data_IF_699299533172
#
_entry.id   IF_699299533172
#
_cell.length_a   1.000
_cell.length_b   1.000
_cell.length_c   1.000
_cell.angle_alpha   90.00
_cell.angle_beta   90.00
_cell.angle_gamma   90.00
#
_symmetry.space_group_name_H-M   'P 1'
#
loop_
_entity.id
_entity.type
_entity.pdbx_description
1 polymer ?
#
# COMPACT_ATOMS: atom_id res chain seq x y z
N UNK A 1 -9.46 -13.45 32.45
CA UNK A 1 -8.91 -12.79 31.07
C UNK A 1 -9.85 -13.20 29.76
N UNK A 2 -10.25 -12.50 29.28
CA UNK A 2 -11.39 -12.62 27.84
C UNK A 2 -10.33 -13.72 27.13
N UNK A 3 -11.03 -14.08 25.94
CA UNK A 3 -10.47 -14.87 24.50
C UNK A 3 -10.00 -13.64 23.58
N UNK A 4 -10.87 -12.25 23.74
CA UNK A 4 -10.04 -11.77 22.93
C UNK A 4 -9.03 -11.48 23.61
N UNK A 5 -9.28 -10.50 24.97
CA UNK A 5 -7.96 -10.15 25.31
C UNK A 5 -6.60 -11.28 25.41
N UNK A 6 -6.98 -12.26 25.15
CA UNK A 6 -5.57 -12.90 25.41
C UNK A 6 -4.91 -13.22 23.75
N UNK A 7 -5.76 -13.24 22.85
CA UNK A 7 -5.39 -13.04 21.04
C UNK A 7 -4.64 -11.74 21.28
N UNK A 8 -5.48 -10.48 21.18
CA UNK A 8 -4.98 -9.20 21.65
C UNK A 8 -3.22 -9.17 22.11
N UNK A 9 -3.35 -9.96 22.91
CA UNK A 9 -1.67 -9.75 23.80
C UNK A 9 -0.85 -10.50 23.14
N UNK A 10 -1.47 -11.56 22.40
CA UNK A 10 -0.37 -12.77 21.39
C UNK A 10 -0.03 -11.71 20.55
N UNK A 11 -1.21 -11.25 19.42
CA UNK A 11 -0.64 -10.08 18.40
C UNK A 11 0.39 -9.07 18.65
N UNK A 12 0.39 -8.32 19.92
CA UNK A 12 1.53 -7.35 20.31
C UNK A 12 2.39 -8.32 20.96
N UNK A 13 2.79 -9.49 21.68
CA UNK A 13 3.45 -10.12 21.69
C UNK A 13 4.63 -10.64 20.33
N UNK A 14 3.35 -10.57 19.03
CA UNK A 14 4.48 -10.99 17.90
C UNK A 14 5.39 -9.97 17.08
N UNK A 15 4.19 -8.24 17.13
CA UNK A 15 4.41 -7.50 16.71
C UNK A 15 6.33 -6.87 17.35
N UNK A 16 5.97 -7.47 19.05
CA UNK A 16 7.20 -6.93 19.85
C UNK A 16 8.46 -8.18 19.05
N UNK A 17 8.43 -8.70 18.74
CA UNK A 17 9.12 -10.45 18.76
C UNK A 17 9.33 -10.33 17.03
N UNK A 18 8.80 -9.45 16.63
CA UNK A 18 9.03 -8.79 14.93
C UNK A 18 10.33 -7.76 14.93
N UNK A 19 10.15 -7.11 16.01
CA UNK A 19 11.00 -5.67 16.39
C UNK A 19 10.07 -4.21 15.34
N UNK A 20 9.03 -4.82 15.57
CA UNK A 20 7.79 -3.26 14.91
C UNK A 20 6.88 -2.87 15.35
N UNK A 21 7.39 -2.81 16.69
CA UNK A 21 6.83 -2.10 17.73
C UNK A 21 7.36 -1.98 18.73
N UNK A 22 8.09 -0.63 19.64
CA UNK A 22 9.10 -0.52 20.56
C UNK A 22 8.15 0.56 21.51
N UNK A 23 7.89 1.29 21.01
CA UNK A 23 7.26 2.82 21.90
C UNK A 23 6.34 2.14 22.86
N UNK A 24 6.22 2.55 23.92
CA UNK A 24 5.42 2.33 25.08
C UNK A 24 3.90 2.75 24.50
N UNK A 25 3.74 3.48 24.73
CA UNK A 25 2.73 4.21 24.30
C UNK A 25 1.73 3.61 23.01
N UNK A 26 2.83 3.02 21.87
CA UNK A 26 1.96 2.34 20.93
C UNK A 26 1.80 1.14 21.42
N UNK A 27 2.43 0.67 22.10
CA UNK A 27 2.36 -0.92 23.15
C UNK A 27 0.89 -0.96 23.58
N UNK A 28 1.03 0.24 24.33
CA UNK A 28 -0.54 0.36 25.26
C UNK A 28 -1.58 0.41 24.13
N UNK A 29 -1.79 1.33 23.11
CA UNK A 29 -2.32 1.52 22.18
C UNK A 29 -3.01 -0.20 21.63
N UNK A 30 -2.13 -0.45 21.27
CA UNK A 30 -2.41 -2.29 20.88
C UNK A 30 -2.74 -3.17 21.56
N UNK A 31 -2.38 -2.71 22.98
CA UNK A 31 -2.84 -3.71 23.99
C UNK A 31 -4.28 -3.78 24.43
N UNK A 32 -4.97 -2.24 24.18
CA UNK A 32 -6.08 -1.55 24.52
C UNK A 32 -6.98 -1.81 23.16
N UNK A 33 -6.91 -0.98 22.38
CA UNK A 33 -8.18 -1.24 21.15
C UNK A 33 -8.39 -2.72 21.02
N UNK A 34 -9.30 -2.75 20.80
CA UNK A 34 -10.27 -3.95 20.54
C UNK A 34 -10.22 -4.54 19.28
N UNK A 35 -9.30 -4.85 18.17
CA UNK A 35 -9.33 -5.10 16.49
C UNK A 35 -10.72 -5.30 16.39
N UNK A 36 -11.05 -6.55 16.87
CA UNK A 36 -12.50 -7.65 16.69
C UNK A 36 -13.55 -6.60 16.53
N UNK A 37 -14.09 -5.34 17.39
CA UNK A 37 -15.09 -4.50 17.16
C UNK A 37 -14.86 -3.66 15.33
N UNK A 38 -13.61 -4.04 14.93
CA UNK A 38 -13.60 -3.15 13.64
C UNK A 38 -14.06 -3.84 12.47
N UNK A 39 -14.24 -5.34 13.28
CA UNK A 39 -13.99 -6.42 12.05
C UNK A 39 -15.18 -7.76 11.90
N UNK A 40 -16.02 -7.28 12.01
CA UNK A 40 -17.34 -7.91 12.20
C UNK A 40 -17.52 -9.09 11.13
N UNK A 41 -17.20 -8.34 9.96
CA UNK A 41 -17.22 -9.08 8.94
C UNK A 41 -15.96 -8.80 7.97
N UNK A 42 -15.19 -9.87 7.19
CA UNK A 42 -14.15 -9.68 6.09
C UNK A 42 -14.41 -11.08 5.11
N UNK A 43 -13.55 -10.94 3.86
CA UNK A 43 -13.33 -11.93 2.67
C UNK A 43 -11.73 -12.58 3.34
N UNK A 44 -11.90 -14.03 3.01
CA UNK A 44 -10.63 -14.60 2.97
C UNK A 44 -10.77 -15.20 1.72
N UNK A 45 -9.09 -15.16 1.05
CA UNK A 45 -8.88 -16.15 0.14
C UNK A 45 -9.46 -17.53 -0.23
N UNK A 46 -9.79 -17.87 -1.03
CA UNK A 46 -10.62 -19.24 -1.52
C UNK A 46 -10.83 -19.54 -2.58
N UNK A 47 -9.57 -20.25 -2.94
CA UNK A 47 -9.50 -21.11 -4.57
C UNK A 47 -9.46 -19.88 -5.74
N UNK A 48 -8.60 -18.62 -5.71
CA UNK A 48 -8.40 -17.23 -6.26
C UNK A 48 -10.15 -16.86 -6.36
N UNK A 49 -10.87 -17.14 -5.86
CA UNK A 49 -12.27 -16.50 -4.95
C UNK A 49 -12.22 -15.34 -3.94
N UNK A 50 -12.67 -14.83 -3.28
CA UNK A 50 -12.86 -13.98 -1.96
C UNK A 50 -14.39 -15.07 -1.35
N UNK A 51 -14.19 -15.55 -0.13
CA UNK A 51 -15.30 -15.86 0.97
C UNK A 51 -15.84 -15.49 1.94
N UNK A 52 -17.01 -14.96 2.21
CA UNK A 52 -16.97 -14.21 3.38
C UNK A 52 -17.13 -14.84 4.93
N UNK A 53 -16.60 -14.25 5.68
CA UNK A 53 -16.16 -14.73 7.22
C UNK A 53 -16.94 -13.48 8.09
N UNK A 54 -17.96 -14.12 9.01
CA UNK A 54 -18.13 -12.82 9.95
C UNK A 54 -18.15 -13.94 11.41
N UNK A 55 -17.98 -13.28 12.67
CA UNK A 55 -18.65 -13.21 13.86
C UNK A 55 -19.16 -14.85 14.40
N UNK A 56 -19.96 -15.10 13.53
CA UNK A 56 -20.71 -16.41 13.41
C UNK A 56 -19.77 -17.61 13.23
N UNK A 57 -18.77 -17.68 12.22
CA UNK A 57 -17.98 -18.20 11.94
C UNK A 57 -16.80 -18.50 12.72
N UNK A 58 -16.57 -20.62 13.07
CA UNK A 58 -15.55 -20.97 13.51
C UNK A 58 -13.81 -20.07 13.13
N UNK A 59 -13.19 -19.58 14.35
CA UNK A 59 -12.17 -19.43 14.45
C UNK A 59 -11.84 -17.71 13.89
N UNK A 60 -13.13 -16.84 13.78
CA UNK A 60 -13.49 -15.73 12.65
C UNK A 60 -12.23 -15.16 14.29
N UNK A 61 -12.35 -14.78 15.04
CA UNK A 61 -11.80 -14.25 16.37
C UNK A 61 -10.50 -14.41 16.76
N UNK A 62 -10.01 -15.57 16.21
CA UNK A 62 -8.71 -16.19 16.08
C UNK A 62 -7.59 -15.30 14.78
N UNK A 63 -8.79 -15.43 13.36
CA UNK A 63 -8.00 -14.69 12.41
C UNK A 63 -8.05 -13.02 12.63
N UNK A 64 -9.49 -12.45 13.29
CA UNK A 64 -9.24 -11.21 13.51
C UNK A 64 -7.90 -10.84 14.06
N UNK A 65 -7.57 -11.95 15.07
CA UNK A 65 -5.99 -11.49 15.78
C UNK A 65 -5.12 -11.78 15.08
N UNK A 66 -5.05 -12.34 13.69
CA UNK A 66 -4.19 -12.57 13.09
C UNK A 66 -3.00 -11.73 12.23
N UNK A 67 -1.87 -12.06 11.83
CA UNK A 67 -1.16 -11.05 11.22
C UNK A 67 -1.43 -10.62 10.06
N UNK A 68 -2.52 -10.80 9.13
CA UNK A 68 -2.63 -11.60 7.96
C UNK A 68 -3.56 -9.87 7.53
N UNK A 69 -3.62 -9.38 6.35
CA UNK A 69 -4.32 -8.63 5.67
C UNK A 69 -5.88 -8.87 5.36
N UNK A 70 -6.88 -8.29 6.18
CA UNK A 70 -8.20 -8.67 6.23
C UNK A 70 -8.97 -8.05 5.14
N UNK A 71 -9.34 -8.37 4.06
CA UNK A 71 -9.99 -7.49 2.96
C UNK A 71 -11.79 -7.15 3.52
N UNK A 72 -12.06 -6.07 3.38
CA UNK A 72 -13.55 -5.98 3.78
C UNK A 72 -14.21 -5.35 2.25
N UNK A 73 -13.95 -4.94 1.56
CA UNK A 73 -14.67 -4.28 0.16
C UNK A 73 -13.56 -5.24 -0.78
N UNK A 74 -14.38 -5.34 -1.61
CA UNK A 74 -14.06 -6.14 -3.45
C UNK A 74 -14.72 -5.20 -4.30
N UNK A 75 -14.26 -4.56 -5.21
CA UNK A 75 -15.18 -3.67 -6.57
C UNK A 75 -15.60 -2.42 -6.10
N UNK A 76 -15.27 -1.83 -5.30
CA UNK A 76 -15.97 -0.48 -3.90
C UNK A 76 -17.34 -0.80 -3.78
N UNK A 77 -17.87 -1.80 -3.64
CA UNK A 77 -19.03 -2.35 -3.96
C UNK A 77 -19.31 -3.29 -2.22
N UNK A 78 -20.36 -2.42 -1.42
CA UNK A 78 -20.55 -2.56 -0.39
C UNK A 78 -21.50 -4.04 -0.38
N UNK A 79 -22.28 -4.46 -1.10
CA UNK A 79 -22.96 -5.40 -1.06
C UNK A 79 -22.15 -7.01 -1.52
N UNK A 80 -20.97 -7.02 -1.94
CA UNK A 80 -20.22 -7.88 -2.53
C UNK A 80 -19.86 -8.93 -1.07
N UNK A 81 -19.78 -8.56 0.07
CA UNK A 81 -20.11 -9.31 1.21
C UNK A 81 -21.13 -10.21 1.32
N UNK A 82 -22.21 -9.73 1.10
CA UNK A 82 -23.32 -10.17 1.17
C UNK A 82 -23.65 -10.95 0.23
N UNK A 83 -23.50 -11.09 -1.07
CA UNK A 83 -23.26 -11.42 -2.12
C UNK A 83 -22.05 -13.04 -1.90
N UNK A 84 -21.02 -13.13 -1.22
CA UNK A 84 -20.19 -13.64 -0.91
C UNK A 84 -21.12 -14.83 0.03
N UNK A 85 -21.97 -13.96 0.75
CA UNK A 85 -22.06 -14.95 2.19
C UNK A 85 -23.35 -15.97 1.77
N UNK A 86 -24.38 -15.23 0.69
CA UNK A 86 -25.47 -16.06 0.23
C UNK A 86 -25.37 -17.23 -0.90
N UNK A 87 -24.05 -17.15 -2.10
CA UNK A 87 -23.41 -17.60 -2.91
C UNK A 87 -22.52 -18.42 -2.67
N UNK A 88 -21.73 -18.05 -1.96
CA UNK A 88 -20.35 -18.67 -1.84
C UNK A 88 -19.18 -17.76 -2.16
N UNK A 89 -17.96 -18.11 -2.70
CA UNK A 89 -16.63 -17.31 -3.11
C UNK A 89 -16.94 -17.06 -3.93
N UNK A 90 -16.60 -15.41 -4.00
CA UNK A 90 -16.95 -14.76 -5.94
C UNK A 90 -15.59 -13.84 -6.27
N UNK A 91 -15.83 -13.30 -7.47
CA UNK A 91 -14.62 -13.04 -8.04
C UNK A 91 -14.78 -11.75 -7.23
N UNK A 92 -13.79 -10.55 -7.41
CA UNK A 92 -13.36 -9.30 -6.88
C UNK A 92 -12.06 -8.61 -7.13
N UNK A 93 -11.05 -7.50 -6.99
CA UNK A 93 -10.16 -6.72 -6.17
C UNK A 93 -10.56 -5.93 -5.39
N UNK A 94 -9.52 -6.62 -4.56
CA UNK A 94 -9.78 -5.41 -3.08
C UNK A 94 -9.23 -4.23 -3.03
N UNK A 95 -10.40 -3.41 -2.65
CA UNK A 95 -10.37 -2.16 -2.81
C UNK A 95 -10.80 -1.59 -1.50
N UNK A 96 -10.89 -2.00 -0.29
CA UNK A 96 -10.79 -1.87 1.42
C UNK A 96 -9.73 -3.37 1.97
N UNK A 97 -9.11 -2.65 3.24
CA UNK A 97 -8.63 -3.97 4.11
C UNK A 97 -8.87 -3.11 5.41
N UNK A 98 -8.43 -3.95 6.55
CA UNK A 98 -7.66 -3.85 7.51
C UNK A 98 -6.36 -4.50 7.38
N UNK A 99 -5.55 -3.23 7.13
CA UNK A 99 -4.25 -3.25 7.08
C UNK A 99 -3.30 -4.85 7.95
N UNK A 100 -2.30 -4.91 7.46
CA UNK A 100 -1.42 -6.15 8.30
C UNK A 100 -0.96 -5.11 9.45
N UNK A 101 -1.00 -5.78 10.75
CA UNK A 101 -0.96 -5.06 12.05
C UNK A 101 0.82 -4.53 12.18
N UNK A 102 1.80 -5.58 11.65
CA UNK A 102 2.93 -4.83 11.42
C UNK A 102 3.39 -3.51 10.30
N UNK A 103 2.23 -3.56 9.61
CA UNK A 103 2.67 -2.16 8.85
C UNK A 103 1.83 -1.10 9.22
N UNK A 104 0.92 -0.99 10.14
CA UNK A 104 0.58 -0.33 10.72
C UNK A 104 1.09 0.03 11.86
N UNK A 105 1.69 -0.58 12.81
CA UNK A 105 2.70 -0.34 14.04
C UNK A 105 4.06 0.61 13.48
N UNK A 106 4.70 0.13 11.76
CA UNK A 106 5.81 0.94 11.55
C UNK A 106 5.32 2.17 11.26
N UNK A 107 4.17 2.25 10.42
CA UNK A 107 3.75 3.66 10.34
C UNK A 107 3.47 4.70 11.22
N UNK A 108 2.52 4.07 12.35
CA UNK A 108 2.34 4.48 13.32
C UNK A 108 3.56 5.30 14.60
N UNK A 109 4.65 4.65 14.45
CA UNK A 109 6.29 4.87 14.94
C UNK A 109 6.80 5.63 13.75
N UNK A 110 6.62 5.70 12.92
CA UNK A 110 7.49 6.65 11.56
C UNK A 110 6.90 8.07 11.86
N UNK A 111 5.63 8.05 12.24
CA UNK A 111 4.57 9.43 12.52
C UNK A 111 5.33 10.21 13.72
N UNK A 112 5.61 9.88 14.90
CA UNK A 112 6.05 10.23 15.70
C UNK A 112 5.42 11.00 16.45
N UNK A 113 4.25 10.25 16.46
CA UNK A 113 3.26 11.30 17.20
C UNK A 113 3.62 11.73 19.05
N UNK A 114 3.26 13.17 18.93
CA UNK A 114 3.10 13.36 20.69
C UNK A 114 2.00 13.31 20.76
N UNK A 115 1.84 13.89 22.10
CA UNK A 115 0.72 14.52 22.69
C UNK A 115 0.22 16.19 22.55
N UNK A 116 -0.93 16.55 22.30
CA UNK A 116 -1.20 17.60 22.10
C UNK A 116 -1.46 17.74 20.15
N UNK A 117 -1.06 16.68 19.56
CA UNK A 117 -0.89 17.11 18.19
C UNK A 117 -1.72 16.27 17.25
N UNK A 118 -2.56 17.35 16.34
CA UNK A 118 -3.40 17.01 15.47
C UNK A 118 -2.87 16.32 14.57
N UNK A 119 -3.85 14.97 14.49
CA UNK A 119 -3.49 13.69 13.45
C UNK A 119 -4.31 14.01 12.63
N UNK A 120 -4.36 14.07 11.10
CA UNK A 120 -4.67 13.18 10.53
C UNK A 120 -4.40 11.93 9.53
N UNK A 121 -5.56 11.29 9.92
CA UNK A 121 -5.73 9.92 8.47
C UNK A 121 -5.78 9.95 7.32
N UNK A 122 -5.40 9.66 6.35
CA UNK A 122 -6.17 9.05 4.68
C UNK A 122 -6.30 8.11 4.85
N UNK A 123 -7.33 7.19 4.68
CA UNK A 123 -8.18 6.31 4.70
C UNK A 123 -8.54 6.13 5.83
N UNK A 124 -9.66 6.14 6.51
CA UNK A 124 -10.98 5.47 7.44
C UNK A 124 -10.90 3.97 7.17
N UNK A 125 -11.10 3.87 6.09
CA UNK A 125 -11.10 1.66 6.28
C UNK A 125 -12.59 1.40 7.24
N UNK A 126 -11.69 0.73 8.33
CA UNK A 126 -12.59 -0.02 9.55
C UNK A 126 -12.55 1.37 10.28
N UNK A 127 -11.41 1.99 10.53
CA UNK A 127 -11.91 2.68 11.95
C UNK A 127 -10.58 2.13 13.07
N UNK A 128 -9.79 0.96 12.65
CA UNK A 128 -9.10 0.70 13.77
C UNK A 128 -8.55 1.36 13.92
N UNK A 129 -7.24 2.04 13.01
CA UNK A 129 -5.91 2.56 13.08
C UNK A 129 -6.50 4.05 13.45
N UNK A 130 -7.54 4.63 13.46
CA UNK A 130 -7.99 5.95 13.86
C UNK A 130 -8.36 5.99 15.47
N UNK A 131 -8.80 4.37 15.77
CA UNK A 131 -8.92 4.04 17.19
C UNK A 131 -7.25 3.89 17.90
N UNK A 132 -6.38 3.58 16.80
CA UNK A 132 -5.29 3.56 17.68
C UNK A 132 -4.54 5.14 18.05
N UNK A 133 -4.41 5.41 16.83
CA UNK A 133 -4.54 7.12 17.05
C UNK A 133 -5.25 7.85 18.05
N UNK A 134 -6.32 7.69 18.11
CA UNK A 134 -7.53 8.47 19.23
C UNK A 134 -6.80 7.97 20.37
N UNK A 135 -5.90 6.76 20.67
CA UNK A 135 -5.89 6.57 22.32
C UNK A 135 -4.56 6.88 22.58
N UNK A 136 -3.96 6.83 21.51
CA UNK A 136 -2.03 7.56 21.40
C UNK A 136 -2.11 9.16 21.56
N UNK A 137 -3.18 10.04 21.06
CA UNK A 137 -3.51 11.97 21.56
C UNK A 137 -4.62 11.82 21.27
N UNK A 138 -5.40 11.15 21.41
CA UNK A 138 -6.93 11.28 22.30
C UNK A 138 -7.82 12.34 20.77
N UNK A 139 -9.05 11.00 21.04
CA UNK A 139 -10.00 10.98 20.07
C UNK A 139 -10.29 12.87 19.37
N UNK A 140 -10.15 14.08 20.10
CA UNK A 140 -10.53 15.30 19.56
C UNK A 140 -9.19 15.94 19.09
N UNK A 141 -8.14 15.04 18.99
CA UNK A 141 -7.01 15.83 17.66
C UNK A 141 -7.06 14.28 16.50
N UNK A 142 -7.50 13.70 16.65
CA UNK A 142 -7.49 12.51 15.52
C UNK A 142 -8.93 13.08 14.22
N UNK A 143 -8.62 13.52 13.08
CA UNK A 143 -9.46 13.42 11.95
C UNK A 143 -9.25 12.65 10.86
N UNK A 144 -10.03 11.66 10.26
CA UNK A 144 -10.08 11.04 9.33
C UNK A 144 -10.95 10.83 7.85
N UNK A 145 -10.43 10.88 7.03
CA UNK A 145 -11.23 10.37 5.73
C UNK A 145 -11.47 9.60 4.72
N UNK A 146 -12.78 9.04 4.37
CA UNK A 146 -12.51 7.90 3.47
C UNK A 146 -13.46 8.53 2.45
N UNK A 147 -13.09 8.66 1.18
CA UNK A 147 -13.93 8.73 -0.24
C UNK A 147 -15.07 7.54 -0.10
N UNK A 148 -15.73 6.55 1.07
CA UNK A 148 -16.81 5.57 0.77
C UNK A 148 -17.37 6.11 1.85
N UNK A 149 -18.63 6.28 1.48
CA UNK A 149 -19.67 6.99 2.69
C UNK A 149 -19.92 5.92 3.67
N UNK A 150 -20.42 4.77 3.08
CA UNK A 150 -20.71 3.26 3.84
C UNK A 150 -19.58 3.43 4.84
N UNK A 151 -18.09 2.94 4.23
CA UNK A 151 -16.91 2.82 5.42
C UNK A 151 -17.12 3.72 6.48
N UNK A 152 -17.20 4.89 5.76
CA UNK A 152 -17.26 6.14 6.80
C UNK A 152 -18.46 6.11 8.29
N UNK A 153 -19.34 5.23 7.89
CA UNK A 153 -20.90 5.76 8.27
C UNK A 153 -20.43 4.08 9.56
N UNK A 154 -20.23 3.03 8.88
CA UNK A 154 -19.79 1.88 10.09
C UNK A 154 -18.52 2.36 10.69
N UNK A 155 -17.49 3.26 10.50
CA UNK A 155 -16.32 3.60 10.98
C UNK A 155 -17.23 4.16 12.35
N UNK A 156 -17.65 5.40 12.60
CA UNK A 156 -18.04 5.97 12.71
C UNK A 156 -18.80 5.27 14.30
N UNK A 157 -19.55 4.03 13.91
CA UNK A 157 -20.35 3.35 15.07
C UNK A 157 -19.29 2.56 15.74
N UNK A 158 -18.56 1.80 14.81
CA UNK A 158 -17.42 1.30 15.37
C UNK A 158 -16.24 1.69 16.67
N UNK A 159 -16.20 3.01 16.11
CA UNK A 159 -15.24 4.24 16.70
C UNK A 159 -15.84 4.46 17.97
N UNK A 160 -16.91 4.66 18.12
CA UNK A 160 -18.17 4.90 19.26
C UNK A 160 -18.61 4.13 20.15
N UNK A 161 -18.61 2.48 19.82
CA UNK A 161 -19.03 1.24 20.60
C UNK A 161 -17.29 0.92 21.12
N UNK A 162 -16.04 1.44 20.45
CA UNK A 162 -14.64 1.42 21.19
C UNK A 162 -14.49 2.27 21.98
N UNK A 163 -15.47 3.73 22.08
CA UNK A 163 -15.26 5.16 22.98
C UNK A 163 -15.04 5.96 22.46
N UNK A 164 -14.34 6.02 21.11
CA UNK A 164 -13.54 6.85 20.14
C UNK A 164 -14.60 8.20 19.44
N UNK A 165 -14.11 9.48 20.02
CA UNK A 165 -15.20 9.86 18.82
C UNK A 165 -14.40 10.90 17.55
N UNK A 166 -13.57 10.56 17.23
CA UNK A 166 -12.68 11.28 16.24
C UNK A 166 -13.18 12.35 15.02
N UNK A 167 -13.35 13.22 14.47
CA UNK A 167 -13.75 13.78 13.56
C UNK A 167 -13.67 12.72 12.21
N UNK A 168 -14.75 12.92 11.79
CA UNK A 168 -14.92 11.29 10.68
C UNK A 168 -15.82 12.01 9.31
N UNK A 169 -14.97 12.27 7.97
CA UNK A 169 -15.35 13.25 6.68
C UNK A 169 -15.30 12.04 5.73
N UNK A 170 -16.51 12.23 4.77
CA UNK A 170 -16.51 11.59 3.53
C UNK A 170 -16.03 12.50 2.22
N UNK A 171 -15.13 11.68 1.94
CA UNK A 171 -14.35 13.11 1.11
C UNK A 171 -13.51 12.32 0.31
N UNK A 172 -12.68 13.04 -0.62
CA UNK A 172 -11.57 12.32 -1.51
C UNK A 172 -10.38 12.73 -0.61
N UNK A 173 -9.68 11.77 -0.42
CA UNK A 173 -8.56 11.52 0.65
C UNK A 173 -7.21 12.42 -0.21
N UNK A 174 -6.87 11.93 -1.22
CA UNK A 174 -6.18 13.51 -2.50
C UNK A 174 -6.41 14.90 -1.75
N UNK A 175 -7.52 15.35 -1.35
CA UNK A 175 -7.89 16.56 -1.28
C UNK A 175 -7.16 16.88 0.43
N UNK A 176 -6.80 15.98 1.02
CA UNK A 176 -6.67 16.41 2.66
C UNK A 176 -8.37 16.19 3.39
N UNK A 177 -8.54 17.17 4.20
CA UNK A 177 -9.28 16.87 5.36
C UNK A 177 -10.37 18.32 5.06
N UNK A 178 -11.82 17.81 4.74
CA UNK A 178 -12.26 19.49 4.54
C UNK A 178 -13.04 19.97 5.82
N UNK A 179 -11.91 20.38 6.57
CA UNK A 179 -12.16 21.35 7.96
C UNK A 179 -10.91 22.62 7.50
N UNK A 180 -10.65 22.49 6.90
CA UNK A 180 -9.59 24.35 6.82
C UNK A 180 -8.47 24.17 7.66
N UNK A 181 -8.40 23.30 8.92
CA UNK A 181 -7.26 22.72 10.28
C UNK A 181 -6.11 23.00 9.75
N UNK A 182 -5.08 23.01 10.49
CA UNK A 182 -3.50 22.48 9.65
C UNK A 182 -3.43 20.99 10.99
N UNK A 183 -2.71 20.01 10.84
CA UNK A 183 -2.29 18.98 11.53
C UNK A 183 -0.97 19.04 11.72
N UNK A 184 -0.31 18.33 12.98
CA UNK A 184 0.94 18.41 12.80
C UNK A 184 1.73 16.95 12.40
N UNK A 185 0.68 16.09 12.29
CA UNK A 185 1.10 14.53 11.38
C UNK A 185 -0.06 14.40 10.52
N UNK A 186 0.70 13.74 9.57
CA UNK A 186 -0.89 13.05 8.36
C UNK A 186 -0.26 12.01 8.53
N UNK A 187 -1.03 10.81 8.07
CA UNK A 187 -1.00 9.34 7.47
C UNK A 187 -1.63 9.05 6.77
N UNK A 188 -1.06 8.32 5.55
CA UNK A 188 -2.13 7.81 4.59
C UNK A 188 -1.90 6.37 4.82
N UNK A 189 -3.49 5.87 4.71
CA UNK A 189 -3.09 4.12 4.75
C UNK A 189 -3.77 3.20 3.69
N UNK A 190 -3.29 4.20 2.33
CA UNK A 190 -3.69 4.06 1.28
C UNK A 190 -2.13 4.29 0.37
N UNK A 191 -2.39 3.73 -0.53
CA UNK A 191 -1.16 3.98 -1.64
C UNK A 191 -1.07 5.48 -2.20
N UNK A 192 0.08 6.06 -3.00
CA UNK A 192 0.04 7.08 -4.07
C UNK A 192 0.85 7.08 -4.96
N UNK A 193 0.38 7.70 -6.28
CA UNK A 193 1.33 7.12 -7.05
C UNK A 193 2.69 8.51 -7.00
N UNK A 194 1.87 9.70 -6.87
CA UNK A 194 2.89 10.73 -6.32
C UNK A 194 2.54 11.68 -4.88
N UNK A 195 3.20 12.55 -4.18
CA UNK A 195 2.46 12.74 -2.69
C UNK A 195 1.59 13.96 -3.01
N UNK A 196 0.19 14.15 -2.27
CA UNK A 196 -0.63 14.88 -2.74
C UNK A 196 -0.57 16.24 -2.18
N UNK A 197 0.22 17.29 -3.01
CA UNK A 197 0.46 18.95 -2.22
C UNK A 197 -0.65 19.48 -1.05
N UNK A 198 -1.96 18.82 -1.20
CA UNK A 198 -2.93 19.46 -0.70
C UNK A 198 -2.38 18.99 0.83
N UNK A 199 -1.67 17.54 1.34
CA UNK A 199 -1.58 17.49 2.58
C UNK A 199 -0.18 17.97 2.94
N UNK A 200 1.04 17.86 2.37
CA UNK A 200 1.88 19.22 2.70
C UNK A 200 1.26 20.46 2.91
N UNK A 201 0.12 21.08 2.26
CA UNK A 201 -0.35 22.32 2.36
C UNK A 201 -1.67 22.10 3.63
N UNK A 202 -1.98 21.27 4.15
CA UNK A 202 -2.42 20.68 4.89
C UNK A 202 -1.44 20.36 6.95
N UNK A 203 -0.59 20.51 6.07
CA UNK A 203 0.23 20.30 7.67
C UNK A 203 1.69 21.59 7.57
N UNK A 204 1.58 21.77 8.87
CA UNK A 204 2.19 22.76 9.93
C UNK A 204 3.60 22.62 9.42
N UNK A 205 4.51 23.79 8.97
CA UNK A 205 6.09 23.54 8.70
C UNK A 205 6.62 22.73 9.83
N UNK A 206 7.49 21.75 9.54
CA UNK A 206 8.15 20.88 10.44
C UNK A 206 7.58 19.67 11.00
N UNK A 207 6.04 19.54 10.90
CA UNK A 207 4.99 18.75 10.78
C UNK A 207 5.35 17.22 9.87
N UNK A 208 5.30 16.20 10.44
CA UNK A 208 5.14 14.64 9.65
C UNK A 208 4.19 14.39 8.72
N UNK A 209 4.54 14.17 7.25
CA UNK A 209 3.65 12.88 6.38
C UNK A 209 4.23 11.56 6.07
N UNK A 210 3.41 10.74 6.61
CA UNK A 210 3.63 9.27 6.52
C UNK A 210 3.08 8.72 5.80
N UNK A 211 3.23 8.54 4.29
CA UNK A 211 2.73 7.35 3.11
C UNK A 211 3.39 6.50 2.74
N UNK A 212 2.91 5.76 1.39
CA UNK A 212 3.04 4.71 0.81
C UNK A 212 2.90 5.14 -0.52
N UNK A 213 4.26 5.05 -1.06
CA UNK A 213 4.23 5.41 -2.76
C UNK A 213 4.23 3.96 -3.55
N UNK A 214 3.08 4.11 -4.55
CA UNK A 214 2.77 2.72 -4.92
C UNK A 214 3.19 3.33 -6.82
N UNK A 215 4.42 2.93 -6.96
CA UNK A 215 4.80 2.51 -8.49
C UNK A 215 3.97 1.38 -8.83
N UNK A 216 3.63 1.29 -10.30
CA UNK A 216 3.50 0.04 -11.00
C UNK A 216 4.41 -1.00 -10.68
N UNK A 217 5.73 -0.64 -10.43
CA UNK A 217 6.83 -1.11 -10.18
C UNK A 217 7.56 -0.57 -8.91
N UNK A 218 8.18 -1.44 -8.04
CA UNK A 218 8.30 -0.82 -6.56
C UNK A 218 7.46 -0.03 -5.71
N UNK A 219 7.56 -0.37 -4.69
CA UNK A 219 6.48 0.64 -3.78
C UNK A 219 7.50 0.49 -2.26
N UNK A 220 7.53 2.05 -1.53
CA UNK A 220 8.42 2.09 -0.63
C UNK A 220 7.37 3.52 0.23
N UNK A 221 7.37 2.71 1.88
CA UNK A 221 7.24 3.63 2.76
C UNK A 221 8.23 4.84 2.71
N UNK A 222 7.56 6.43 2.74
CA UNK A 222 7.63 7.92 2.71
C UNK A 222 7.58 8.02 4.13
N UNK A 223 8.18 9.11 4.92
CA UNK A 223 8.31 9.93 5.91
C UNK A 223 8.82 11.16 5.70
N UNK A 224 7.87 12.27 5.08
CA UNK A 224 8.41 13.69 4.56
C UNK A 224 8.13 14.34 6.09
N UNK A 225 9.15 15.45 6.16
CA UNK A 225 8.85 16.84 7.11
C UNK A 225 8.69 17.69 6.24
N UNK A 226 7.45 18.36 6.58
CA UNK A 226 6.08 19.46 5.57
C UNK A 226 6.98 21.00 5.54
N UNK A 227 7.15 21.32 4.52
CA UNK A 227 8.13 22.97 4.32
C UNK A 227 6.84 23.78 4.50
N UNK A 228 6.74 25.15 4.04
CA UNK A 228 6.05 25.93 3.57
C UNK A 228 5.16 25.79 2.06
N UNK A 229 3.90 26.50 2.46
CA UNK A 229 3.17 26.43 0.66
C UNK A 229 3.03 24.69 -0.37
N UNK A 230 3.36 23.84 0.72
CA UNK A 230 3.10 22.57 0.29
C UNK A 230 4.36 21.83 -0.35
N UNK A 231 5.15 22.06 0.26
CA UNK A 231 6.53 21.64 -0.15
C UNK A 231 7.36 20.85 1.15
N UNK A 232 7.51 19.93 0.76
CA UNK A 232 8.47 18.80 1.68
C UNK A 232 9.33 18.27 1.49
N UNK A 233 9.95 17.72 2.20
CA UNK A 233 11.59 16.64 1.88
C UNK A 233 11.66 15.84 2.79
N UNK A 234 12.06 14.51 2.57
CA UNK A 234 11.95 13.31 3.32
C UNK A 234 12.89 11.86 2.82
N UNK A 235 12.94 10.75 2.97
CA UNK A 235 13.36 9.73 3.28
C UNK A 235 11.98 8.69 2.65
N UNK A 236 12.65 7.54 1.56
CA UNK A 236 11.87 6.27 1.42
C UNK A 236 12.91 5.61 3.01
N UNK A 237 11.76 4.48 3.92
CA UNK A 237 12.05 3.86 4.67
C UNK A 237 12.58 3.10 4.21
N UNK A 238 13.28 2.33 5.10
CA UNK A 238 14.25 0.70 4.95
C UNK A 238 12.99 -0.05 5.04
N UNK A 239 12.34 -0.32 5.81
CA UNK A 239 11.39 -0.94 6.03
C UNK A 239 10.15 -0.46 4.95
N UNK A 240 9.79 -1.80 3.95
CA UNK A 240 8.47 -1.53 3.08
C UNK A 240 7.53 -1.76 3.49
N UNK A 241 6.17 -1.24 2.57
CA UNK A 241 4.74 -1.14 3.26
C UNK A 241 4.22 -1.23 2.14
N UNK A 242 3.13 -1.98 1.30
CA UNK A 242 2.03 -2.11 0.31
C UNK A 242 0.97 -1.88 0.78
N UNK A 243 0.01 -0.70 0.35
CA UNK A 243 -1.44 -0.55 0.65
C UNK A 243 -1.66 -0.75 -0.60
N UNK A 244 -3.44 -0.48 -0.94
CA UNK A 244 -4.15 -0.33 -1.71
C UNK A 244 -3.97 1.19 -2.26
N UNK A 245 -4.04 0.94 -4.12
CA UNK A 245 -4.41 2.62 -4.03
C UNK A 245 -5.27 3.38 -3.65
N UNK A 246 -4.88 4.66 -3.34
CA UNK A 246 -6.24 6.00 -3.03
C UNK A 246 -6.64 5.82 -4.99
N UNK A 247 -8.19 6.09 -4.36
CA UNK A 247 -9.27 6.02 -5.79
C UNK A 247 -8.68 6.52 -6.76
N UNK A 248 -8.32 7.97 -6.68
CA UNK A 248 -7.73 8.70 -7.47
C UNK A 248 -6.31 8.15 -8.54
N UNK A 249 -5.89 7.43 -7.47
CA UNK A 249 -4.56 6.95 -8.23
C UNK A 249 -4.50 5.26 -9.18
N UNK A 250 -5.52 5.15 -9.19
CA UNK A 250 -5.73 3.34 -9.99
C UNK A 250 -5.81 3.86 -10.84
N UNK A 251 -4.63 2.51 -11.34
CA UNK A 251 -3.84 2.78 -13.05
C UNK A 251 -5.48 1.73 -13.83
N UNK A 252 -5.49 2.59 -15.16
CA UNK A 252 -6.44 1.83 -16.05
C UNK A 252 -5.61 0.48 -16.48
N UNK A 253 -7.38 -0.05 -16.35
CA UNK A 253 -6.88 -1.62 -17.20
C UNK A 253 -5.62 -1.57 -18.36
N UNK A 254 -5.00 -2.65 -19.07
CA UNK A 254 -4.38 -2.51 -20.10
C UNK A 254 -5.05 -3.31 -21.30
N UNK A 255 -4.82 -2.64 -22.23
CA UNK A 255 -5.75 -3.31 -23.52
C UNK A 255 -4.64 -4.82 -23.40
N UNK A 256 -4.86 -5.63 -24.30
CA UNK A 256 -4.41 -6.98 -24.56
C UNK A 256 -3.62 -7.01 -25.25
N UNK A 257 -2.98 -7.41 -25.24
CA UNK A 257 -1.20 -7.72 -25.27
C UNK A 257 -0.94 -8.37 -26.95
N UNK A 258 -0.09 -8.21 -27.69
CA UNK A 258 0.37 -9.14 -28.61
C UNK A 258 0.65 -10.38 -28.04
N UNK A 259 0.65 -11.72 -29.23
CA UNK A 259 1.00 -12.21 -28.92
C UNK A 259 2.35 -12.61 -29.78
N UNK A 260 3.53 -13.01 -28.96
CA UNK A 260 4.94 -13.12 -29.86
C UNK A 260 5.20 -14.32 -31.02
N UNK A 261 5.55 -14.31 -32.03
CA UNK A 261 5.91 -15.51 -32.89
C UNK A 261 7.21 -16.32 -32.05
N UNK A 262 7.07 -17.40 -32.38
CA UNK A 262 8.38 -18.32 -31.87
C UNK A 262 9.56 -17.28 -32.09
N UNK A 263 10.02 -16.71 -33.18
CA UNK A 263 11.26 -16.11 -33.37
C UNK A 263 11.65 -14.82 -32.38
N UNK A 264 10.30 -14.51 -31.92
CA UNK A 264 10.42 -12.74 -31.45
C UNK A 264 11.12 -13.34 -30.28
N UNK A 265 11.41 -14.14 -29.36
CA UNK A 265 12.37 -14.77 -28.13
C UNK A 265 13.51 -14.75 -28.28
N UNK A 266 13.80 -13.65 -27.29
CA UNK A 266 15.58 -13.65 -26.69
C UNK A 266 15.77 -13.91 -25.76
N UNK A 267 16.93 -14.39 -25.40
CA UNK A 267 17.56 -14.80 -23.67
C UNK A 267 17.95 -13.36 -23.28
N UNK A 268 17.57 -13.86 -21.41
CA UNK A 268 17.66 -12.22 -21.11
C UNK A 268 18.81 -13.37 -19.47
N UNK A 269 19.76 -12.42 -19.29
CA UNK A 269 20.08 -12.67 -17.67
C UNK A 269 19.83 -12.25 -16.75
N UNK A 270 18.85 -11.09 -16.75
CA UNK A 270 17.55 -10.69 -15.91
C UNK A 270 16.11 -11.22 -15.48
N UNK A 271 16.54 -12.41 -14.57
CA UNK A 271 15.02 -12.88 -14.63
C UNK A 271 14.20 -11.51 -14.29
N UNK A 272 12.87 -12.02 -14.70
CA UNK A 272 11.60 -10.94 -14.29
C UNK A 272 11.29 -10.60 -12.98
N UNK A 273 11.48 -11.37 -11.86
CA UNK A 273 11.30 -11.96 -10.92
C UNK A 273 12.46 -10.55 -9.81
N UNK A 274 13.34 -10.11 -11.02
CA UNK A 274 14.51 -9.61 -9.93
C UNK A 274 13.69 -7.46 -10.13
N UNK A 275 13.36 -7.84 -10.85
CA UNK A 275 12.25 -6.28 -11.12
C UNK A 275 10.93 -6.43 -9.99
N UNK A 276 10.21 -7.47 -10.34
CA UNK A 276 9.10 -6.99 -9.50
C UNK A 276 8.81 -7.96 -7.67
N UNK A 277 9.87 -8.73 -7.74
CA UNK A 277 9.68 -9.40 -6.16
C UNK A 277 9.83 -7.98 -5.13
N UNK A 278 9.31 -7.80 -4.23
CA UNK A 278 9.27 -6.72 -3.06
C UNK A 278 10.47 -7.20 -2.30
N UNK A 279 10.87 -8.32 -2.20
CA UNK A 279 12.24 -8.91 -1.36
C UNK A 279 13.49 -8.40 -2.03
N UNK A 280 13.33 -7.93 -3.21
CA UNK A 280 14.43 -7.92 -4.03
C UNK A 280 14.76 -5.98 -4.27
N UNK A 281 16.32 -6.00 -4.06
CA UNK A 281 16.71 -4.83 -3.63
C UNK A 281 16.53 -3.50 -5.02
N UNK A 282 16.71 -4.87 -6.02
CA UNK A 282 16.46 -3.68 -8.03
C UNK A 282 15.22 -3.58 -7.68
N UNK A 283 13.71 -4.08 -6.68
CA UNK A 283 12.95 -3.78 -7.35
C UNK A 283 12.38 -2.02 -7.51
N UNK A 284 12.49 -1.50 -6.16
CA UNK A 284 12.62 -0.17 -6.11
C UNK A 284 13.15 0.75 -7.02
N UNK A 285 14.27 0.11 -7.27
CA UNK A 285 15.22 0.79 -8.25
C UNK A 285 14.59 1.06 -9.82
N UNK A 286 14.74 -0.35 -10.19
CA UNK A 286 13.67 -0.45 -11.16
C UNK A 286 12.57 0.36 -11.78
N UNK A 287 12.11 0.53 -10.71
CA UNK A 287 10.76 1.63 -10.86
C UNK A 287 11.14 3.01 -10.38
N UNK A 288 12.14 3.30 -10.29
CA UNK A 288 12.87 4.75 -10.71
C UNK A 288 13.26 4.96 -11.88
N UNK A 289 14.23 3.79 -12.52
CA UNK A 289 14.43 3.79 -13.84
C UNK A 289 13.65 3.78 -14.94
N UNK A 290 11.90 3.04 -14.84
CA UNK A 290 11.39 2.35 -15.79
C UNK A 290 10.33 3.63 -15.89
N UNK A 291 9.96 4.88 -15.51
CA UNK A 291 8.46 5.51 -15.19
C UNK A 291 7.79 4.81 -15.92
N UNK A 292 6.20 4.93 -15.52
CA UNK A 292 5.07 4.50 -16.67
C UNK A 292 4.86 3.11 -16.51
N UNK A 293 6.11 2.05 -16.59
CA UNK A 293 6.21 0.72 -16.95
C UNK A 293 5.16 0.10 -15.82
N UNK A 294 4.41 -1.01 -16.09
CA UNK A 294 3.67 -1.41 -14.67
C UNK A 294 3.78 -2.63 -15.50
N UNK A 295 3.40 -3.52 -14.70
CA UNK A 295 2.94 -5.07 -14.51
C UNK A 295 1.26 -5.50 -15.10
N UNK A 296 1.37 -6.10 -15.93
CA UNK A 296 -0.06 -7.04 -16.12
C UNK A 296 -0.24 -8.36 -16.10
N UNK A 297 -1.63 -8.91 -15.55
CA UNK A 297 -1.78 -10.20 -15.46
C UNK A 297 -1.73 -10.37 -17.21
N UNK A 298 -1.29 -10.96 -18.23
CA UNK A 298 -1.38 -11.75 -19.02
C UNK A 298 -2.99 -12.40 -19.06
N UNK A 299 -4.28 -12.03 -19.36
CA UNK A 299 -5.22 -13.02 -19.94
C UNK A 299 -4.85 -13.43 -21.75
N UNK A 300 -4.19 -14.66 -21.58
CA UNK A 300 -4.13 -15.45 -22.69
C UNK A 300 -4.99 -15.79 -22.59
N UNK A 301 -6.09 -16.02 -23.36
CA UNK A 301 -7.19 -16.81 -22.73
C UNK A 301 -7.90 -18.35 -22.60
N UNK A 302 -6.73 -18.94 -21.61
CA UNK A 302 -6.98 -20.24 -20.75
C UNK A 302 -7.59 -19.46 -19.47
N UNK A 303 -8.25 -20.40 -19.38
CA UNK A 303 -9.52 -20.19 -17.57
C UNK A 303 -8.97 -20.19 -16.43
N UNK A 304 -8.96 -18.86 -16.01
CA UNK A 304 -8.34 -18.96 -14.52
C UNK A 304 -8.58 -19.73 -13.79
N UNK A 305 -9.58 -20.46 -13.63
CA UNK A 305 -9.39 -22.30 -13.10
C UNK A 305 -8.30 -23.14 -13.12
N UNK A 306 -7.33 -22.80 -14.30
CA UNK A 306 -6.47 -23.91 -14.44
C UNK A 306 -4.95 -23.32 -14.37
N UNK A 307 -4.55 -22.44 -13.92
CA UNK A 307 -3.22 -22.10 -13.50
C UNK A 307 -2.80 -22.43 -11.51
N UNK A 308 -2.48 -23.12 -11.48
CA UNK A 308 -2.06 -23.59 -10.30
C UNK A 308 -0.98 -22.99 -9.60
N UNK A 309 -1.35 -22.27 -8.60
CA UNK A 309 -0.27 -21.54 -8.03
C UNK A 309 0.45 -20.04 -8.41
N UNK A 310 0.90 -19.29 -7.66
CA UNK A 310 1.53 -18.17 -7.82
C UNK A 310 2.89 -18.41 -8.47
N UNK A 311 2.80 -18.69 -10.02
CA UNK A 311 3.89 -18.72 -10.69
C UNK A 311 4.03 -17.69 -11.87
N UNK A 312 5.48 -17.17 -12.18
CA UNK A 312 5.92 -15.85 -13.07
C UNK A 312 4.94 -15.90 -14.00
N UNK A 313 4.48 -17.24 -14.58
CA UNK A 313 4.15 -17.38 -15.65
C UNK A 313 2.50 -16.74 -15.88
N UNK A 314 2.18 -15.54 -17.16
CA UNK A 314 1.03 -14.91 -17.29
C UNK A 314 1.41 -13.51 -16.52
N UNK A 315 2.55 -13.07 -16.10
CA UNK A 315 2.81 -11.44 -16.46
C UNK A 315 3.64 -10.70 -16.85
N UNK A 316 3.10 -9.53 -17.89
CA UNK A 316 3.93 -9.23 -18.52
C UNK A 316 3.99 -7.71 -18.44
N UNK A 317 4.90 -6.82 -18.98
CA UNK A 317 5.11 -5.32 -18.27
C UNK A 317 4.70 -4.38 -20.01
N UNK A 318 3.93 -3.55 -19.55
CA UNK A 318 3.70 -2.48 -20.32
C UNK A 318 3.84 -1.08 -19.99
N UNK A 319 3.56 -0.08 -21.07
CA UNK A 319 4.56 1.54 -20.79
C UNK A 319 3.00 2.36 -21.49
N UNK A 320 2.14 3.56 -20.96
CA UNK A 320 1.51 3.88 -22.11
C UNK A 320 1.30 4.42 -23.32
N UNK A 321 2.59 4.49 -23.87
CA UNK A 321 3.18 4.81 -25.32
C UNK A 321 2.91 3.51 -26.07
N UNK A 322 2.27 2.70 -25.34
CA UNK A 322 2.16 0.99 -26.27
C UNK A 322 3.39 0.13 -26.20
N UNK A 323 4.66 0.35 -25.62
CA UNK A 323 5.74 -0.71 -25.82
C UNK A 323 5.07 -1.61 -24.66
N UNK A 324 5.27 -3.16 -24.90
CA UNK A 324 5.71 -4.08 -23.80
C UNK A 324 5.94 -5.00 -24.37
N UNK A 325 6.46 -5.68 -23.30
CA UNK A 325 7.24 -6.97 -22.65
C UNK A 325 6.27 -8.62 -22.51
N UNK A 326 6.95 -9.59 -22.80
CA UNK A 326 6.47 -10.80 -22.15
C UNK A 326 7.49 -11.56 -21.76
N UNK A 327 7.71 -12.44 -20.81
CA UNK A 327 8.04 -13.02 -20.42
C UNK A 327 7.80 -14.44 -20.35
N UNK A 328 9.37 -15.35 -20.45
CA UNK A 328 8.51 -16.92 -20.11
C UNK A 328 10.22 -17.68 -19.65
N UNK A 329 9.76 -18.87 -19.03
CA UNK A 329 10.98 -19.54 -18.77
C UNK A 329 11.04 -20.84 -19.76
N UNK A 330 12.00 -21.32 -20.66
CA UNK A 330 12.33 -22.29 -21.30
C UNK A 330 13.48 -23.20 -21.07
N UNK A 331 13.39 -24.10 -21.18
CA UNK A 331 14.61 -25.40 -20.67
C UNK A 331 15.50 -24.36 -19.82
N UNK A 332 14.68 -23.86 -18.82
CA UNK A 332 15.64 -23.24 -17.42
C UNK A 332 16.32 -22.27 -17.60
N UNK A 333 16.33 -21.87 -18.97
CA UNK A 333 16.71 -19.95 -18.95
C UNK A 333 15.39 -19.27 -19.01
N UNK A 334 15.41 -17.90 -19.16
CA UNK A 334 14.73 -16.59 -19.39
C UNK A 334 14.63 -15.91 -20.62
N UNK A 335 13.61 -15.79 -20.78
CA UNK A 335 13.37 -15.14 -23.07
C UNK A 335 12.38 -14.17 -22.11
N UNK A 336 12.28 -13.21 -23.28
CA UNK A 336 11.26 -12.01 -23.48
C UNK A 336 11.14 -11.90 -24.92
N UNK A 337 10.39 -11.07 -24.92
CA UNK A 337 9.63 -11.12 -25.99
C UNK A 337 8.89 -9.69 -26.15
N UNK A 338 9.50 -8.68 -26.59
CA UNK A 338 8.86 -7.11 -26.29
C UNK A 338 8.94 -6.29 -27.78
N UNK A 339 8.29 -5.18 -27.78
CA UNK A 339 7.58 -4.38 -29.02
C UNK A 339 7.07 -3.13 -28.85
N UNK A 340 6.89 -2.50 -29.36
CA UNK A 340 6.24 -1.19 -29.42
C UNK A 340 7.47 0.12 -29.33
N UNK A 341 7.09 1.37 -29.06
CA UNK A 341 8.14 2.42 -29.37
C UNK A 341 9.69 2.25 -28.32
N UNK A 342 9.77 1.97 -27.32
CA UNK A 342 10.86 1.53 -26.44
C UNK A 342 10.85 0.63 -26.20
N UNK A 343 12.34 -0.44 -26.30
CA UNK A 343 12.60 -1.66 -25.62
C UNK A 343 12.15 -1.62 -24.12
N UNK A 344 11.59 -1.54 -23.21
CA UNK A 344 11.51 -1.90 -22.35
C UNK A 344 12.27 -2.80 -21.44
N UNK A 345 12.91 -3.79 -21.66
CA UNK A 345 13.64 -4.97 -21.58
C UNK A 345 15.09 -4.90 -21.17
N UNK A 346 15.50 -3.90 -22.58
CA UNK A 346 16.85 -3.63 -22.78
C UNK A 346 16.98 -2.52 -21.74
N UNK A 347 16.20 -1.56 -21.41
CA UNK A 347 16.04 -0.10 -20.13
C UNK A 347 15.84 -1.12 -18.90
N UNK A 348 15.68 -2.38 -18.83
CA UNK A 348 15.64 -2.94 -17.48
C UNK A 348 17.64 -3.39 -17.14
N UNK A 349 17.38 -4.07 -18.37
CA UNK A 349 18.96 -4.54 -18.18
C UNK A 349 20.23 -2.94 -17.95
N UNK A 350 19.78 -2.13 -18.63
CA UNK A 350 20.48 -0.95 -18.06
C UNK A 350 20.59 -0.56 -16.93
N UNK A 351 19.35 -0.42 -16.54
CA UNK A 351 18.90 0.03 -15.24
C UNK A 351 19.50 -0.94 -14.17
N UNK A 352 19.68 -2.30 -14.38
CA UNK A 352 20.60 -2.82 -13.49
C UNK A 352 21.65 -3.29 -13.53
N UNK A 353 22.41 -3.03 -14.66
CA UNK A 353 23.69 -2.29 -14.85
C UNK A 353 24.17 -1.33 -14.05
N UNK A 354 23.36 -0.21 -13.88
CA UNK A 354 23.60 1.44 -13.43
C UNK A 354 23.11 1.09 -11.99
N UNK A 355 22.27 0.19 -11.30
CA UNK A 355 22.24 0.17 -9.87
C UNK A 355 23.57 -0.63 -9.56
N UNK A 356 23.92 -1.46 -10.16
CA UNK A 356 25.24 -2.25 -9.83
C UNK A 356 26.34 -1.31 -9.68
N UNK A 357 26.40 -0.25 -10.57
CA UNK A 357 27.58 0.82 -10.56
C UNK A 357 27.39 1.60 -9.39
N UNK A 358 26.02 1.94 -9.16
CA UNK A 358 26.12 2.95 -8.00
C UNK A 358 26.18 1.79 -6.76
N UNK A 359 26.50 1.02 -6.71
CA UNK A 359 27.03 0.49 -5.32
C UNK A 359 25.20 -0.77 -4.84
N UNK A 360 24.61 -0.85 -5.98
CA UNK A 360 23.45 -1.50 -5.23
C UNK A 360 22.69 -0.74 -4.15
N UNK A 361 22.56 0.49 -3.81
CA UNK A 361 21.90 1.34 -3.12
C UNK A 361 20.78 0.53 -2.28
N UNK A 362 20.21 0.39 -1.40
CA UNK A 362 19.01 0.19 -0.81
C UNK A 362 17.68 1.64 -0.82
N UNK A 363 16.74 1.37 -0.49
CA UNK A 363 15.58 2.39 -0.80
C UNK A 363 15.90 3.12 0.11
N UNK A 364 16.62 3.00 1.73
CA UNK A 364 16.74 3.75 2.63
C UNK A 364 17.43 5.10 2.38
N UNK A 365 18.48 4.79 1.35
CA UNK A 365 19.52 6.20 0.41
C UNK A 365 19.07 6.83 -0.33
N UNK A 366 17.57 6.48 -0.90
CA UNK A 366 16.73 7.18 -1.70
C UNK A 366 16.09 8.33 -0.92
N UNK A 367 16.14 9.90 -1.02
CA UNK A 367 14.92 10.88 -0.65
C UNK A 367 14.26 11.41 -1.57
N UNK A 368 13.70 12.12 -1.14
CA UNK A 368 12.20 12.71 -1.93
C UNK A 368 12.36 14.36 -1.87
N UNK A 369 11.99 14.84 -2.30
CA UNK A 369 11.66 16.47 -2.43
C UNK A 369 10.24 16.42 -3.35
N UNK A 370 9.54 17.36 -2.94
CA UNK A 370 8.01 18.10 -3.06
C UNK A 370 8.20 19.59 -3.32
N UNK A 371 8.08 20.15 -4.66
CA UNK A 371 7.86 21.84 -4.61
C UNK A 371 7.12 21.87 -5.56
N UNK A 372 5.96 21.75 -5.05
CA UNK A 372 4.71 22.40 -5.62
C UNK A 372 4.31 20.87 -6.46
N UNK A 373 4.16 21.21 -7.98
CA UNK A 373 3.83 20.24 -9.00
C UNK A 373 5.37 19.15 -9.18
N UNK A 374 6.60 19.72 -9.32
CA UNK A 374 7.36 19.01 -9.43
C UNK A 374 7.93 18.00 -8.07
N UNK A 375 7.85 16.74 -8.87
CA UNK A 375 7.99 15.91 -7.25
C UNK A 375 9.74 15.26 -7.76
N UNK A 376 10.34 15.09 -7.18
CA UNK A 376 11.71 14.19 -7.73
C UNK A 376 12.08 13.43 -6.33
N UNK A 377 12.82 12.38 -6.97
CA UNK A 377 13.73 10.96 -5.89
C UNK A 377 15.03 11.88 -6.20
N UNK A 378 16.09 11.20 -4.96
CA UNK A 378 17.24 11.74 -5.55
C UNK A 378 18.03 10.22 -4.26
N UNK A 379 19.46 9.97 -4.95
CA UNK A 379 20.00 9.45 -4.37
C UNK A 379 21.29 10.15 -3.07
N UNK A 380 21.15 9.46 -1.95
CA UNK A 380 22.08 9.99 -0.70
C UNK A 380 21.46 11.78 -0.55
N UNK A 381 21.50 12.35 -1.25
CA UNK A 381 21.12 13.52 -0.82
C UNK A 381 20.60 14.49 -2.16
N UNK A 382 19.53 15.52 -1.39
CA UNK A 382 19.17 16.21 -2.52
C UNK A 382 19.70 16.83 -3.69
N UNK A 383 21.29 17.25 -4.03
CA UNK A 383 22.31 17.48 -5.00
C UNK A 383 22.73 16.31 -5.69
N UNK A 384 22.40 14.82 -5.09
CA UNK A 384 22.65 14.13 -6.03
C UNK A 384 22.23 13.67 -7.05
N UNK A 385 22.26 12.35 -7.68
CA UNK A 385 21.61 11.98 -8.70
C UNK A 385 19.92 12.10 -8.16
N UNK A 386 18.97 12.67 -9.31
CA UNK A 386 17.77 12.55 -8.86
C UNK A 386 16.83 11.70 -10.47
N UNK A 387 15.85 11.01 -10.05
CA UNK A 387 14.66 10.56 -10.82
C UNK A 387 13.41 11.45 -10.57
N UNK A 388 12.68 11.72 -11.94
CA UNK A 388 11.23 12.23 -11.35
C UNK A 388 10.63 11.03 -10.98
N UNK A 389 9.24 11.94 -10.04
CA UNK A 389 8.50 10.83 -9.46
C UNK A 389 7.05 11.94 -10.50
N UNK A 390 6.95 12.78 -10.90
CA UNK A 390 5.64 13.82 -11.33
C UNK A 390 6.42 14.25 -12.45
#
# INVERSE_FOLDING_TARGET
MTRSARLRRRLVEHLLDEDVLHAPEWIAAFRAVPRHVFLPRFFMPAGGLWAAVDRDDPGWLETVYSRDVLVTQLDDDPDRWELARRTGPVAGTPTSSSSMPSIMAIMLEELRVRDEQRVLEIGTGTGYNAALLSHRCGAGLVSTVDIDPVIVGEARERLAEAGYRPACAVGDGELGFPAGTMFDRVLCTASVSSIPVAWLAQTVPGGLVVTTLNRPIGAGLVRLVAGEDGTGQGHVLARDGRFMPLRAHRLAQADPLPMPSRDDWEQTRLPLSTLLQPRKQFEFFAGLAMPGVRPVRDHDGTDPHTAGGPGESGVALVHPDGSWVRHRKRAGADEVAQGGPRALWELAEAAYVDWCELGKPERDRFGVTVTGDRQEFWLDTPDGRTWPLT
#
